data_IF_754047343270
#
_entry.id   IF_754047343270
#
_cell.length_a   1.000
_cell.length_b   1.000
_cell.length_c   1.000
_cell.angle_alpha   90.00
_cell.angle_beta   90.00
_cell.angle_gamma   90.00
#
_symmetry.space_group_name_H-M   'P 1'
#
loop_
_entity.id
_entity.type
_entity.pdbx_description
1 polymer ?
#
# COMPACT_ATOMS: atom_id res chain seq x y z
N UNK A 1 -10.78 -4.49 6.19
CA UNK A 1 -10.31 -4.10 5.31
C UNK A 1 -11.36 -4.78 3.93
N UNK A 2 -12.74 -5.86 3.69
CA UNK A 2 -13.18 -5.56 3.24
C UNK A 2 -14.30 -5.30 2.94
N UNK A 3 -14.60 -4.18 3.77
CA UNK A 3 -15.67 -3.28 3.70
C UNK A 3 -14.67 -2.17 2.57
N UNK A 4 -13.95 -1.29 3.45
CA UNK A 4 -13.23 -0.63 1.94
C UNK A 4 -12.94 -0.54 0.67
N UNK A 5 -12.77 -1.93 0.33
CA UNK A 5 -12.88 -2.24 -0.93
C UNK A 5 -13.69 -3.01 -1.55
N UNK A 6 -15.13 -2.96 -0.88
CA UNK A 6 -16.32 -3.39 -1.59
C UNK A 6 -16.07 -4.75 -1.46
N UNK A 7 -15.76 -5.53 -1.14
CA UNK A 7 -15.34 -7.21 -1.31
C UNK A 7 -14.19 -7.41 -2.29
N UNK A 8 -13.48 -6.08 -3.21
CA UNK A 8 -12.76 -6.46 -3.51
C UNK A 8 -11.56 -7.13 -3.45
N UNK A 9 -10.95 -8.13 -3.66
CA UNK A 9 -9.82 -8.35 -3.25
C UNK A 9 -8.25 -9.12 -4.59
N UNK A 10 -7.20 -8.31 -4.77
CA UNK A 10 -6.32 -8.82 -5.61
C UNK A 10 -5.19 -9.94 -5.19
N UNK A 11 -5.62 -10.38 -4.52
CA UNK A 11 -4.66 -11.69 -3.52
C UNK A 11 -3.33 -11.05 -3.50
N UNK A 12 -2.18 -11.57 -2.96
CA UNK A 12 -1.07 -11.04 -2.64
C UNK A 12 -0.28 -10.32 -3.84
N UNK A 13 0.49 -9.54 -3.37
CA UNK A 13 1.39 -8.84 -4.31
C UNK A 13 2.30 -9.86 -4.99
N UNK A 14 2.73 -9.73 -5.97
CA UNK A 14 3.72 -11.02 -6.94
C UNK A 14 5.46 -10.12 -6.61
N UNK A 15 5.57 -8.95 -6.48
CA UNK A 15 6.32 -8.31 -5.93
C UNK A 15 6.00 -7.17 -5.12
N UNK A 16 7.09 -7.47 -3.17
CA UNK A 16 7.13 -6.53 -2.84
C UNK A 16 8.36 -6.16 -2.16
N UNK A 17 8.74 -5.16 -1.88
CA UNK A 17 9.80 -4.19 -1.88
C UNK A 17 10.53 -4.66 -0.03
N UNK A 18 11.52 -4.71 0.39
CA UNK A 18 11.62 -4.25 1.80
C UNK A 18 11.09 -3.03 2.42
N UNK A 19 10.19 -3.41 2.86
CA UNK A 19 9.67 -1.91 3.70
C UNK A 19 11.09 -1.39 4.68
N UNK A 20 10.86 0.40 4.08
CA UNK A 20 11.95 0.98 5.39
C UNK A 20 11.21 1.35 6.39
N UNK A 21 11.61 1.37 7.67
CA UNK A 21 11.26 2.13 8.43
C UNK A 21 11.66 3.28 9.08
N UNK A 22 10.80 4.60 9.46
CA UNK A 22 11.64 5.49 9.53
C UNK A 22 12.69 5.61 11.08
N UNK A 23 13.62 5.92 10.97
CA UNK A 23 14.52 5.51 12.00
C UNK A 23 14.22 6.54 13.38
N UNK A 24 13.40 7.34 13.49
CA UNK A 24 12.95 8.20 14.74
C UNK A 24 11.93 7.22 15.04
N UNK A 25 11.04 6.19 14.84
CA UNK A 25 10.35 5.53 15.13
C UNK A 25 10.49 4.31 15.76
N UNK A 26 12.05 3.97 15.24
CA UNK A 26 12.65 2.22 15.68
C UNK A 26 13.32 3.30 16.78
N UNK A 27 13.79 4.48 16.84
CA UNK A 27 14.12 4.70 18.46
C UNK A 27 13.30 5.03 19.16
N UNK A 28 12.20 5.35 19.04
CA UNK A 28 11.23 5.17 20.23
C UNK A 28 10.21 4.01 20.06
N UNK A 29 10.46 3.14 19.29
CA UNK A 29 9.92 1.60 19.62
C UNK A 29 8.35 1.88 19.63
N UNK A 30 8.13 3.02 18.62
CA UNK A 30 6.66 3.37 17.71
C UNK A 30 6.16 2.44 16.76
N UNK A 31 4.95 1.42 16.84
CA UNK A 31 4.12 0.94 16.08
C UNK A 31 3.13 1.80 15.44
N UNK A 32 3.47 1.92 14.27
CA UNK A 32 2.13 2.54 13.52
C UNK A 32 1.89 1.62 12.17
N UNK A 33 0.78 2.81 11.45
CA UNK A 33 -0.11 2.31 10.29
C UNK A 33 -0.12 3.32 8.92
N UNK A 34 -0.61 3.24 8.12
CA UNK A 34 -0.70 4.19 6.85
C UNK A 34 -1.91 3.46 5.97
N UNK A 35 -3.16 4.52 5.78
CA UNK A 35 -4.02 4.01 5.08
C UNK A 35 -4.11 4.87 3.62
N UNK A 36 -3.37 4.54 2.76
CA UNK A 36 -3.75 4.89 1.21
C UNK A 36 -4.07 4.41 0.35
N UNK A 37 -4.98 5.31 -0.54
CA UNK A 37 -6.46 4.81 -1.73
C UNK A 37 -5.48 5.36 -2.97
N UNK A 38 -5.26 4.03 -3.82
CA UNK A 38 -4.11 4.18 -5.13
C UNK A 38 -5.36 3.44 -5.94
N UNK A 39 -4.31 3.39 -7.67
CA UNK A 39 -5.02 2.72 -8.70
C UNK A 39 -4.13 1.85 -9.11
N UNK A 40 -4.71 0.78 -9.90
CA UNK A 40 -3.40 -0.33 -10.20
C UNK A 40 -4.19 -0.34 -11.37
N UNK A 41 -2.83 -0.05 -12.81
CA UNK A 41 -2.98 0.14 -13.90
C UNK A 41 -2.75 -1.52 -14.48
N UNK A 42 -2.99 -1.35 -16.06
CA UNK A 42 -3.01 -2.95 -16.69
C UNK A 42 -1.76 -3.69 -16.20
N UNK A 43 -0.14 -2.99 -16.39
CA UNK A 43 0.82 -3.58 -15.51
C UNK A 43 0.79 -4.04 -14.32
N UNK A 44 -0.30 -4.24 -13.47
CA UNK A 44 0.43 -4.13 -12.15
C UNK A 44 0.54 -3.33 -11.16
N UNK A 45 1.42 -2.48 -11.49
CA UNK A 45 1.56 -1.39 -11.29
C UNK A 45 0.99 -0.19 -10.49
N UNK A 46 1.25 0.06 -9.31
CA UNK A 46 0.37 0.97 -8.34
C UNK A 46 0.47 2.64 -8.74
N UNK A 47 -0.15 3.44 -9.07
CA UNK A 47 -0.60 5.06 -9.56
C UNK A 47 -1.52 5.33 -8.64
N UNK A 48 -1.81 6.80 -9.21
CA UNK A 48 -2.24 8.05 -8.28
C UNK A 48 -2.81 7.86 -6.56
N UNK A 49 -1.42 7.20 -6.18
CA UNK A 49 -1.83 7.11 -4.41
C UNK A 49 -2.14 8.57 -3.72
N UNK A 50 -2.74 8.16 -3.15
CA UNK A 50 -3.38 9.48 -2.03
C UNK A 50 -3.46 8.83 -0.51
N UNK A 51 -2.74 9.85 0.05
CA UNK A 51 -2.97 9.45 1.54
C UNK A 51 -4.29 9.66 2.56
N UNK A 52 -4.87 8.71 2.83
CA UNK A 52 -5.92 8.59 3.46
C UNK A 52 -6.22 8.88 4.66
N UNK A 53 -5.65 8.15 5.49
CA UNK A 53 -5.02 8.51 7.03
C UNK A 53 -3.69 7.73 7.56
N UNK A 54 -3.02 8.16 8.79
CA UNK A 54 -2.08 7.60 8.99
C UNK A 54 -2.23 7.52 10.51
N UNK A 55 -1.06 6.92 11.36
CA UNK A 55 -0.94 6.76 12.86
C UNK A 55 0.19 6.20 13.17
N UNK A 56 1.19 6.93 14.12
CA UNK A 56 0.83 7.54 14.96
C UNK A 56 1.53 9.01 14.56
N UNK A 57 2.32 9.18 13.70
CA UNK A 57 3.09 10.41 12.84
C UNK A 57 3.22 10.00 11.66
N UNK A 58 3.22 11.70 11.04
CA UNK A 58 3.41 11.48 9.35
C UNK A 58 4.49 11.04 8.78
N UNK A 59 5.83 10.71 9.56
CA UNK A 59 6.81 10.19 9.06
C UNK A 59 7.12 9.17 8.20
N UNK A 60 5.83 8.17 8.72
CA UNK A 60 5.63 7.00 8.11
C UNK A 60 4.96 6.73 6.37
N UNK A 61 4.03 7.85 6.23
CA UNK A 61 3.81 8.39 5.02
C UNK A 61 4.62 8.06 3.51
N UNK A 62 5.52 8.72 3.62
CA UNK A 62 7.07 8.74 2.76
C UNK A 62 7.07 7.60 2.36
N UNK A 63 7.15 6.67 3.52
CA UNK A 63 7.75 4.97 3.68
C UNK A 63 7.13 4.30 2.83
N UNK A 64 5.65 4.81 3.28
CA UNK A 64 4.38 3.57 2.63
C UNK A 64 4.28 3.94 1.18
N UNK A 65 4.10 5.16 1.17
CA UNK A 65 4.12 5.57 -0.29
C UNK A 65 4.95 4.87 -1.32
N UNK A 66 6.19 5.01 -1.09
CA UNK A 66 7.31 4.69 -1.36
C UNK A 66 7.24 3.49 -1.42
N UNK A 67 6.80 2.57 -0.72
CA UNK A 67 7.14 1.07 -0.75
C UNK A 67 5.49 0.54 -1.99
N UNK A 68 4.54 1.33 -1.62
CA UNK A 68 3.58 0.98 -2.33
C UNK A 68 3.91 1.56 -3.87
N UNK A 69 4.59 2.38 -4.23
CA UNK A 69 4.71 2.87 -5.75
C UNK A 69 5.88 1.47 -6.17
N UNK A 70 6.17 0.88 -5.79
CA UNK A 70 7.65 -0.12 -5.94
C UNK A 70 7.06 -1.49 -5.59
N UNK A 71 5.68 -1.62 -5.34
CA UNK A 71 5.03 -3.03 -5.19
C UNK A 71 4.23 -3.30 -6.58
N UNK A 72 4.30 -4.44 -6.60
CA UNK A 72 3.87 -5.04 -8.37
C UNK A 72 2.61 -5.94 -8.01
N UNK A 73 1.49 -6.19 -8.90
CA UNK A 73 0.44 -7.09 -8.32
C UNK A 73 0.57 -7.57 -10.24
N UNK A 74 0.59 -9.42 -9.39
CA UNK A 74 0.00 -10.39 -10.82
C UNK A 74 -1.53 -9.70 -11.21
N UNK A 75 -1.66 -9.21 -12.47
CA UNK A 75 -2.53 -9.35 -13.24
C UNK A 75 -3.26 -10.45 -13.71
N UNK A 76 -3.72 -11.06 -13.95
CA UNK A 76 -4.81 -11.85 -14.28
C UNK A 76 -6.20 -11.74 -14.65
N UNK A 77 -6.33 -11.89 -15.83
CA UNK A 77 -7.13 -11.22 -16.55
C UNK A 77 -7.11 -10.14 -18.16
N UNK A 78 -8.23 -10.24 -18.70
CA UNK A 78 -7.99 -9.39 -19.76
C UNK A 78 -8.41 -7.77 -19.61
N UNK A 79 -6.99 -7.52 -19.40
CA UNK A 79 -7.12 -5.77 -19.02
C UNK A 79 -7.33 -5.25 -20.26
N UNK A 80 -8.97 -4.81 -19.80
CA UNK A 80 -10.04 -3.77 -20.98
C UNK A 80 -9.36 -2.61 -20.08
N UNK A 81 -9.50 -1.34 -20.93
CA UNK A 81 -9.00 -0.10 -20.78
C UNK A 81 -7.92 0.59 -20.12
N UNK A 82 -6.65 -0.47 -19.71
CA UNK A 82 -5.34 -0.26 -19.29
C UNK A 82 -5.05 0.28 -17.90
N UNK A 83 -6.60 0.19 -17.08
CA UNK A 83 -6.54 0.57 -16.04
C UNK A 83 -7.18 -0.80 -15.44
N UNK A 84 -6.51 -1.76 -14.26
CA UNK A 84 -6.97 -2.72 -13.98
C UNK A 84 -8.37 -2.60 -12.47
N UNK A 85 -7.75 -1.30 -11.90
CA UNK A 85 -8.37 -1.06 -10.79
C UNK A 85 -8.44 0.32 -10.53
N UNK A 86 -9.23 0.96 -9.56
CA UNK A 86 -9.79 2.61 -8.98
C UNK A 86 -10.06 2.48 -7.86
N UNK A 87 -9.37 3.19 -7.13
CA UNK A 87 -9.80 3.71 -5.72
C UNK A 87 -9.67 2.27 -4.79
N UNK A 88 -8.66 1.91 -4.93
CA UNK A 88 -8.28 0.61 -4.15
C UNK A 88 -7.37 0.81 -2.69
N UNK A 89 -8.09 0.43 -1.17
CA UNK A 89 -7.27 1.03 -0.32
C UNK A 89 -6.35 -0.12 0.28
N UNK A 90 -5.35 0.33 0.38
CA UNK A 90 -4.13 -0.32 0.69
C UNK A 90 -3.92 0.47 2.14
N UNK A 91 -3.38 -1.00 3.52
CA UNK A 91 -3.35 -0.88 4.90
C UNK A 91 -1.85 -0.95 5.14
N UNK A 92 -1.12 -0.50 5.54
CA UNK A 92 0.55 -0.86 5.25
C UNK A 92 0.69 -0.97 7.02
N UNK A 93 1.15 -1.89 7.90
CA UNK A 93 1.54 -1.80 8.98
C UNK A 93 3.09 -1.63 8.67
N UNK A 94 3.45 -1.05 10.08
CA UNK A 94 4.85 -0.64 11.05
C UNK A 94 4.71 -1.23 12.20
N UNK A 95 5.13 -3.02 12.39
CA UNK A 95 4.64 -3.62 13.54
C UNK A 95 6.35 -3.84 13.56
N UNK A 96 6.99 -4.16 15.21
CA UNK A 96 8.12 -5.09 15.81
C UNK A 96 8.09 -6.14 15.75
N UNK A 97 8.76 -6.91 14.75
CA UNK A 97 8.53 -8.64 15.08
C UNK A 97 8.50 -8.94 16.27
N UNK A 98 7.87 -9.62 17.18
CA UNK A 98 7.72 -10.18 18.73
C UNK A 98 8.95 -11.34 18.54
#
# INVERSE_FOLDING_TARGET
MTELNHGRSFGSPEYSPVMTYPEVMIEQNLEGWVLLLADIDGSGSVINVRLVKYYPLEDYVDHAVSYLYATRYSVKGNVQDGLLVKDYYFLILFLFEE
#
